data_IF_018636330728
#
_entry.id   IF_018636330728
#
_cell.length_a   1.000
_cell.length_b   1.000
_cell.length_c   1.000
_cell.angle_alpha   90.00
_cell.angle_beta   90.00
_cell.angle_gamma   90.00
#
_symmetry.space_group_name_H-M   'P 1'
#
loop_
_entity.id
_entity.type
_entity.pdbx_description
1 polymer ?
#
# COMPACT_ATOMS: atom_id res chain seq x y z
N UNK A 1 57.40 -10.77 -42.04
CA UNK A 1 56.80 -9.69 -41.52
C UNK A 1 55.78 -10.24 -40.53
N UNK A 2 56.57 -9.55 -39.70
CA UNK A 2 55.80 -9.27 -37.96
C UNK A 2 54.44 -9.13 -37.90
N UNK A 3 53.62 -9.63 -37.02
CA UNK A 3 52.22 -9.10 -37.03
C UNK A 3 51.70 -9.25 -35.32
N UNK A 4 50.92 -8.31 -34.62
CA UNK A 4 51.06 -7.83 -33.18
C UNK A 4 50.27 -8.44 -32.51
N UNK A 5 50.31 -9.32 -31.38
CA UNK A 5 48.72 -9.44 -30.36
C UNK A 5 48.01 -8.51 -30.60
N UNK A 6 46.93 -8.97 -29.62
CA UNK A 6 45.43 -9.33 -29.25
C UNK A 6 45.22 -9.92 -27.47
N UNK A 7 45.43 -9.11 -26.81
CA UNK A 7 44.99 -9.69 -25.76
C UNK A 7 44.41 -9.09 -24.78
N UNK A 8 43.15 -9.56 -25.11
CA UNK A 8 41.80 -9.19 -24.84
C UNK A 8 41.33 -9.65 -23.41
N UNK A 9 42.02 -9.18 -22.27
CA UNK A 9 41.67 -9.67 -20.83
C UNK A 9 40.20 -9.56 -20.67
N UNK A 10 39.54 -10.54 -20.58
CA UNK A 10 37.99 -10.50 -20.21
C UNK A 10 38.14 -10.45 -18.71
N UNK A 11 37.84 -9.32 -17.99
CA UNK A 11 37.73 -8.90 -16.89
C UNK A 11 36.05 -8.41 -16.02
N UNK A 12 35.79 -9.93 -16.16
CA UNK A 12 34.43 -10.42 -15.67
C UNK A 12 34.86 -9.83 -14.23
N UNK A 13 34.36 -8.26 -13.46
CA UNK A 13 34.22 -8.22 -12.33
C UNK A 13 32.55 -8.23 -11.59
N UNK A 14 32.09 -9.82 -11.69
CA UNK A 14 31.13 -9.69 -10.89
C UNK A 14 30.82 -8.70 -9.73
N UNK A 15 29.98 -7.74 -9.98
CA UNK A 15 30.01 -7.28 -8.65
C UNK A 15 29.13 -8.27 -7.21
N UNK A 16 30.00 -8.28 -5.87
CA UNK A 16 29.24 -8.89 -5.15
C UNK A 16 27.73 -8.60 -5.11
N UNK A 17 27.10 -9.91 -4.91
CA UNK A 17 25.18 -9.60 -4.96
C UNK A 17 25.02 -9.15 -3.75
N UNK A 18 24.65 -7.54 -3.81
CA UNK A 18 23.94 -7.21 -2.64
C UNK A 18 22.53 -8.22 -2.27
N UNK A 19 22.23 -9.06 -2.66
CA UNK A 19 20.93 -9.99 -2.60
C UNK A 19 21.34 -10.75 -1.08
N UNK A 20 22.47 -11.34 -1.07
CA UNK A 20 22.88 -11.89 0.79
C UNK A 20 22.63 -10.68 1.73
N UNK A 21 23.11 -9.37 1.57
CA UNK A 21 22.89 -8.83 3.20
C UNK A 21 21.60 -8.16 3.01
N UNK A 22 20.53 -8.60 2.30
CA UNK A 22 18.98 -8.04 2.53
C UNK A 22 18.39 -9.41 3.21
N UNK A 23 18.38 -10.48 2.68
CA UNK A 23 18.53 -11.61 3.67
C UNK A 23 18.42 -11.88 4.85
N UNK A 24 19.64 -12.00 5.15
CA UNK A 24 20.06 -12.09 6.67
C UNK A 24 19.27 -10.75 7.39
N UNK A 25 18.89 -9.28 6.65
CA UNK A 25 18.19 -8.37 7.70
C UNK A 25 16.92 -8.65 7.67
N UNK A 26 16.22 -9.32 6.87
CA UNK A 26 14.94 -9.72 7.33
C UNK A 26 14.85 -10.51 8.10
N UNK A 27 15.31 -11.86 8.30
CA UNK A 27 15.50 -13.04 8.75
C UNK A 27 15.38 -12.13 10.40
N UNK A 28 16.49 -11.58 10.46
CA UNK A 28 16.36 -10.75 12.00
C UNK A 28 15.63 -10.24 12.51
N UNK A 29 14.95 -9.68 11.68
CA UNK A 29 13.59 -8.19 11.76
C UNK A 29 12.50 -9.13 11.76
N UNK A 30 12.27 -10.16 11.18
CA UNK A 30 10.87 -11.26 11.23
C UNK A 30 11.37 -11.84 12.72
N UNK A 31 12.44 -12.06 13.24
CA UNK A 31 12.73 -12.59 14.58
C UNK A 31 12.69 -11.82 15.42
N UNK A 32 13.40 -10.81 15.74
CA UNK A 32 12.80 -8.94 16.19
C UNK A 32 11.08 -9.24 16.13
N UNK A 33 10.81 -8.93 15.39
CA UNK A 33 9.02 -8.74 14.99
C UNK A 33 8.62 -9.69 16.04
N UNK A 34 8.96 -11.15 16.04
CA UNK A 34 8.23 -12.67 16.86
C UNK A 34 8.86 -12.13 18.10
N UNK A 35 9.96 -11.83 18.46
CA UNK A 35 9.92 -11.88 19.60
C UNK A 35 9.55 -10.30 20.52
N UNK A 36 9.05 -8.80 19.28
CA UNK A 36 8.23 -8.64 20.28
C UNK A 36 6.95 -8.38 20.29
N UNK A 37 6.49 -9.23 19.37
CA UNK A 37 5.02 -9.70 19.36
C UNK A 37 5.12 -10.63 20.61
N UNK A 38 5.67 -11.73 20.52
CA UNK A 38 5.89 -12.46 21.99
C UNK A 38 6.03 -11.83 23.34
N UNK A 39 6.79 -10.82 23.30
CA UNK A 39 6.87 -9.99 23.91
C UNK A 39 6.80 -8.79 24.74
N UNK A 40 5.05 -8.75 23.94
CA UNK A 40 4.05 -7.64 24.34
C UNK A 40 3.48 -7.85 25.50
N UNK A 41 3.73 -7.11 26.87
CA UNK A 41 3.33 -7.17 28.03
C UNK A 41 1.71 -7.05 27.49
N UNK A 42 0.90 -8.35 28.24
CA UNK A 42 -0.75 -7.73 28.26
C UNK A 42 -1.39 -6.31 28.82
N UNK A 43 -1.22 -5.92 27.61
CA UNK A 43 -1.74 -4.53 27.47
C UNK A 43 -2.88 -3.97 29.02
N UNK A 44 -2.64 -3.28 29.14
CA UNK A 44 -3.50 -3.23 30.96
C UNK A 44 -4.85 -3.34 30.85
N UNK A 45 -5.68 -2.87 31.72
CA UNK A 45 -7.22 -3.17 31.82
C UNK A 45 -7.40 -2.27 31.07
N UNK A 46 -7.99 -2.31 30.11
CA UNK A 46 -8.58 -1.05 29.14
C UNK A 46 -7.79 -1.37 27.69
N UNK A 47 -6.94 -1.87 27.49
CA UNK A 47 -6.70 -2.55 25.99
C UNK A 47 -6.95 -3.90 25.57
N UNK A 48 -8.21 -4.77 25.27
CA UNK A 48 -8.73 -5.79 24.82
C UNK A 48 -8.52 -5.87 23.10
N UNK A 49 -7.14 -5.20 22.65
CA UNK A 49 -7.23 -5.23 21.44
C UNK A 49 -7.06 -6.68 20.58
N UNK A 50 -8.09 -7.04 20.55
CA UNK A 50 -8.27 -8.22 19.48
C UNK A 50 -7.07 -9.10 18.87
N UNK A 51 -6.64 -10.20 19.11
CA UNK A 51 -5.61 -10.86 18.32
C UNK A 51 -5.08 -10.80 17.42
N UNK A 52 -3.94 -10.20 16.79
CA UNK A 52 -3.67 -10.05 15.09
C UNK A 52 -4.40 -11.16 14.64
N UNK A 53 -4.88 -12.26 14.84
CA UNK A 53 -5.28 -13.10 14.04
C UNK A 53 -6.89 -12.91 14.11
N UNK A 54 -7.62 -13.00 14.73
CA UNK A 54 -9.05 -12.35 15.06
C UNK A 54 -9.58 -11.37 13.86
N UNK A 55 -8.43 -10.44 14.51
CA UNK A 55 -8.38 -8.95 13.37
C UNK A 55 -8.76 -9.45 11.75
N UNK A 56 -7.28 -10.45 11.81
CA UNK A 56 -7.20 -10.61 10.30
C UNK A 56 -8.09 -11.43 9.80
N UNK A 57 -8.71 -12.89 10.24
CA UNK A 57 -10.43 -12.84 10.56
C UNK A 57 -11.46 -12.38 9.71
N UNK A 58 -11.82 -11.45 10.92
CA UNK A 58 -12.94 -10.70 10.85
C UNK A 58 -12.74 -9.58 9.76
N UNK A 59 -11.45 -9.18 9.13
CA UNK A 59 -10.82 -8.19 7.77
C UNK A 59 -11.21 -9.27 6.82
N UNK A 60 -10.80 -10.49 6.59
CA UNK A 60 -11.35 -11.52 5.51
C UNK A 60 -12.71 -11.65 5.35
N UNK A 61 -13.48 -11.98 6.05
CA UNK A 61 -14.76 -12.19 6.55
C UNK A 61 -15.70 -10.68 5.49
N UNK A 62 -15.13 -9.55 6.55
CA UNK A 62 -15.69 -8.21 5.80
C UNK A 62 -15.33 -8.01 4.38
N UNK A 63 -14.14 -8.10 4.11
CA UNK A 63 -14.16 -8.49 2.51
C UNK A 63 -14.84 -9.11 1.33
N UNK A 64 -14.69 -10.31 1.99
CA UNK A 64 -15.68 -11.28 1.03
C UNK A 64 -17.27 -10.87 1.25
N UNK A 65 -17.71 -10.14 2.43
CA UNK A 65 -18.99 -9.52 2.14
C UNK A 65 -18.87 -8.52 1.37
N UNK A 66 -18.11 -7.73 1.23
CA UNK A 66 -17.99 -6.60 0.03
C UNK A 66 -18.10 -6.83 -1.14
N UNK A 67 -17.10 -8.56 -1.55
CA UNK A 67 -17.43 -8.68 -3.01
C UNK A 67 -18.35 -8.35 -3.30
N UNK A 68 -19.69 -8.87 -2.84
CA UNK A 68 -21.02 -8.94 -3.50
C UNK A 68 -21.53 -8.10 -3.85
N UNK A 69 -21.00 -6.64 -3.20
CA UNK A 69 -22.15 -5.18 -3.57
C UNK A 69 -21.56 -4.81 -4.79
N UNK A 70 -22.52 -4.80 -5.73
CA UNK A 70 -22.27 -3.90 -6.99
C UNK A 70 -22.82 -2.23 -6.18
N UNK A 71 -21.58 -2.03 -6.56
CA UNK A 71 -21.70 0.01 -5.88
C UNK A 71 -20.84 0.59 -7.26
N UNK A 72 -21.77 1.65 -8.05
CA UNK A 72 -21.41 2.83 -8.49
C UNK A 72 -20.24 3.50 -8.35
N UNK A 73 -19.30 4.30 -8.93
CA UNK A 73 -17.77 5.29 -8.60
C UNK A 73 -18.63 6.42 -7.87
N UNK A 74 -20.07 7.03 -7.87
CA UNK A 74 -21.01 7.92 -7.37
C UNK A 74 -21.14 7.57 -5.83
N UNK A 75 -21.82 6.34 -6.20
CA UNK A 75 -22.76 5.72 -4.65
C UNK A 75 -21.05 5.15 -3.99
N UNK A 76 -20.46 4.68 -4.35
CA UNK A 76 -19.00 4.66 -3.38
C UNK A 76 -18.44 6.07 -3.40
N UNK A 77 -18.48 7.21 -4.16
CA UNK A 77 -17.66 8.09 -3.48
C UNK A 77 -18.13 8.85 -2.10
N UNK A 78 -19.81 9.03 -2.16
CA UNK A 78 -20.70 9.10 -1.35
C UNK A 78 -20.38 8.77 -0.34
N UNK A 79 -20.24 7.33 -0.14
CA UNK A 79 -20.32 6.37 0.87
C UNK A 79 -19.17 6.96 1.29
N UNK A 80 -17.85 6.80 0.36
CA UNK A 80 -16.73 7.09 1.50
C UNK A 80 -16.79 8.65 1.93
N UNK A 81 -17.20 9.40 1.59
CA UNK A 81 -16.96 11.02 2.22
C UNK A 81 -18.19 10.77 3.79
N UNK A 82 -18.83 10.49 3.31
CA UNK A 82 -20.25 9.92 4.61
C UNK A 82 -18.83 8.97 6.13
N UNK A 83 -18.28 8.24 5.34
CA UNK A 83 -17.72 7.44 6.61
C UNK A 83 -16.42 7.82 6.60
N UNK A 84 -15.72 8.77 6.09
CA UNK A 84 -14.52 9.45 6.20
C UNK A 84 -15.20 11.10 7.71
N UNK A 85 -16.55 11.63 7.48
CA UNK A 85 -16.83 13.17 7.74
C UNK A 85 -17.21 11.80 9.66
N UNK A 86 -17.86 10.26 9.70
CA UNK A 86 -18.10 9.73 10.91
C UNK A 86 -16.63 9.02 11.33
N UNK A 87 -15.79 8.68 10.84
CA UNK A 87 -14.62 8.14 11.44
C UNK A 87 -14.16 9.57 12.04
N UNK A 88 -13.87 11.04 11.28
CA UNK A 88 -13.57 12.22 11.66
C UNK A 88 -14.10 12.55 12.92
N UNK A 89 -15.14 12.31 13.36
CA UNK A 89 -15.97 12.86 14.24
C UNK A 89 -15.75 12.18 15.90
N UNK A 90 -15.72 10.69 15.41
CA UNK A 90 -15.50 9.74 16.06
C UNK A 90 -14.13 10.00 16.94
N UNK A 91 -12.78 10.42 15.93
CA UNK A 91 -11.46 10.13 16.26
C UNK A 91 -11.38 11.47 16.94
N UNK A 92 -11.87 12.21 16.60
CA UNK A 92 -11.84 13.73 17.41
C UNK A 92 -12.27 13.61 19.10
N UNK A 93 -13.35 12.81 19.16
CA UNK A 93 -13.86 12.90 20.93
C UNK A 93 -12.99 12.54 21.55
N UNK A 94 -12.82 13.23 22.66
CA UNK A 94 -11.41 12.86 23.81
C UNK A 94 -12.12 11.98 24.78
N UNK A 95 -11.25 10.87 25.45
CA UNK A 95 -11.99 10.15 26.20
C UNK A 95 -12.65 8.99 26.01
N UNK A 96 -12.53 8.80 24.54
CA UNK A 96 -13.60 7.73 24.14
C UNK A 96 -13.98 6.77 24.51
N UNK A 97 -15.12 6.28 25.05
CA UNK A 97 -15.65 5.44 26.09
C UNK A 97 -15.35 3.99 25.37
N UNK A 98 -14.99 2.92 26.18
CA UNK A 98 -14.94 1.63 25.50
C UNK A 98 -15.69 1.37 24.02
N UNK A 99 -16.94 1.26 23.97
CA UNK A 99 -18.51 1.29 22.89
C UNK A 99 -17.71 2.51 21.88
N UNK A 100 -17.34 3.57 21.82
CA UNK A 100 -17.12 4.34 20.69
C UNK A 100 -15.81 4.24 20.38
N UNK A 101 -14.78 3.72 20.90
CA UNK A 101 -13.59 3.20 20.38
C UNK A 101 -14.08 1.72 19.45
N UNK A 102 -14.97 1.16 20.53
CA UNK A 102 -15.45 -0.71 19.35
C UNK A 102 -15.97 0.01 17.99
N UNK A 103 -16.64 1.55 18.09
CA UNK A 103 -17.89 1.98 17.10
C UNK A 103 -16.31 2.59 15.75
N UNK A 104 -15.50 3.36 16.55
CA UNK A 104 -14.76 3.47 15.10
C UNK A 104 -14.01 2.40 14.69
N UNK A 105 -13.76 1.60 15.70
CA UNK A 105 -12.74 -0.08 14.87
C UNK A 105 -13.70 -0.76 13.72
N UNK A 106 -15.24 -0.25 14.22
CA UNK A 106 -15.97 -1.45 13.40
C UNK A 106 -16.15 -0.40 12.16
N UNK A 107 -15.85 0.82 12.07
CA UNK A 107 -16.26 1.97 11.20
C UNK A 107 -15.29 1.41 9.96
N UNK A 108 -13.84 1.56 10.78
CA UNK A 108 -12.64 1.66 9.83
C UNK A 108 -12.24 -0.03 9.44
N UNK A 109 -12.23 -0.63 9.83
CA UNK A 109 -12.32 -2.16 9.28
C UNK A 109 -13.78 -2.30 8.00
N UNK A 110 -14.84 -1.66 8.29
CA UNK A 110 -16.10 -1.68 6.94
C UNK A 110 -15.16 -0.83 6.01
N UNK A 111 -14.68 0.45 6.25
CA UNK A 111 -13.91 0.95 5.25
C UNK A 111 -12.50 0.48 4.28
N UNK A 112 -11.47 -0.31 5.28
CA UNK A 112 -10.79 -0.85 4.94
C UNK A 112 -11.43 -2.21 3.69
N UNK A 113 -12.52 -3.28 4.71
CA UNK A 113 -12.66 -4.10 3.72
C UNK A 113 -13.79 -3.75 2.02
N UNK A 114 -14.45 -2.73 2.05
CA UNK A 114 -14.72 -2.43 0.88
C UNK A 114 -13.93 -1.12 0.17
N UNK A 115 -12.63 -1.24 0.58
CA UNK A 115 -11.45 -0.46 -0.24
C UNK A 115 -11.15 -1.71 -0.66
N UNK A 116 -10.60 -2.57 -0.04
CA UNK A 116 -9.84 -3.53 -0.26
C UNK A 116 -10.64 -4.75 -1.52
N UNK A 117 -11.74 -4.67 -0.84
CA UNK A 117 -12.74 -5.43 -2.12
C UNK A 117 -12.67 -4.56 -3.78
N UNK A 118 -12.81 -3.59 -3.41
CA UNK A 118 -13.01 -2.72 -4.94
C UNK A 118 -11.45 -3.55 -6.13
N UNK A 119 -10.74 -3.83 -5.29
CA UNK A 119 -9.48 -4.32 -6.31
C UNK A 119 -9.36 -6.02 -6.02
N UNK A 120 -9.86 -6.63 -5.21
CA UNK A 120 -10.52 -8.14 -5.44
C UNK A 120 -11.37 -7.96 -6.67
N UNK A 121 -12.33 -7.52 -6.72
CA UNK A 121 -13.30 -7.81 -7.41
C UNK A 121 -12.87 -7.60 -9.13
N UNK A 122 -12.53 -8.41 -9.98
CA UNK A 122 -12.83 -8.28 -11.49
C UNK A 122 -13.33 -8.06 -12.37
N UNK A 123 -14.75 -7.55 -11.41
CA UNK A 123 -15.77 -6.82 -12.51
C UNK A 123 -14.93 -5.58 -13.09
N UNK A 124 -15.26 -5.93 -14.66
CA UNK A 124 -14.87 -4.88 -15.65
C UNK A 124 -15.67 -3.26 -14.89
N UNK A 125 -16.74 -3.65 -13.95
CA UNK A 125 -17.63 -2.21 -13.85
C UNK A 125 -16.79 -1.76 -12.40
N UNK A 126 -15.35 -1.93 -12.37
CA UNK A 126 -14.63 -1.43 -10.83
C UNK A 126 -13.14 -0.56 -11.36
N UNK A 127 -13.40 -0.56 -13.04
CA UNK A 127 -12.19 0.13 -13.18
C UNK A 127 -11.98 1.32 -12.85
N UNK A 128 -13.41 2.25 -12.33
CA UNK A 128 -13.10 3.66 -12.39
C UNK A 128 -12.85 3.36 -10.47
N UNK A 129 -12.33 2.64 -9.81
CA UNK A 129 -11.86 2.85 -8.64
C UNK A 129 -10.62 3.26 -8.84
N UNK A 130 -9.55 2.84 -10.33
CA UNK A 130 -8.44 3.65 -9.96
C UNK A 130 -8.47 4.94 -10.28
N UNK A 131 -9.48 5.43 -11.14
CA UNK A 131 -9.43 6.81 -11.31
C UNK A 131 -9.86 7.83 -10.20
N UNK A 132 -10.42 7.05 -9.33
CA UNK A 132 -11.17 7.58 -7.81
C UNK A 132 -9.87 7.83 -6.84
N UNK A 133 -8.88 6.79 -7.17
CA UNK A 133 -7.09 7.22 -6.39
C UNK A 133 -6.04 8.54 -7.15
N UNK A 134 -6.83 8.59 -8.42
CA UNK A 134 -6.53 10.03 -9.01
C UNK A 134 -7.11 11.16 -8.93
N UNK A 135 -8.25 11.26 -8.38
CA UNK A 135 -9.45 12.04 -8.71
C UNK A 135 -9.58 12.90 -7.04
N UNK A 136 -9.51 13.99 -7.26
CA UNK A 136 -9.91 14.92 -5.94
C UNK A 136 -11.61 15.10 -5.90
N UNK A 137 -12.29 13.88 -4.64
CA UNK A 137 -13.43 13.35 -4.74
C UNK A 137 -14.63 14.93 -4.17
N UNK A 138 -13.89 15.99 -3.99
CA UNK A 138 -14.68 16.60 -3.75
C UNK A 138 -15.28 17.71 -5.50
N UNK A 139 -14.17 17.30 -6.03
CA UNK A 139 -14.64 18.60 -7.15
C UNK A 139 -14.92 17.59 -8.92
N UNK A 140 -14.25 16.04 -8.68
CA UNK A 140 -14.09 15.29 -9.59
C UNK A 140 -13.05 15.18 -10.64
N UNK A 141 -11.98 16.63 -10.05
CA UNK A 141 -10.73 16.67 -10.90
C UNK A 141 -9.96 15.69 -11.13
N UNK A 142 -9.19 14.97 -11.75
CA UNK A 142 -8.00 14.24 -12.03
C UNK A 142 -6.48 14.92 -11.75
N UNK A 143 -6.63 15.10 -10.56
CA UNK A 143 -5.22 15.25 -9.89
C UNK A 143 -4.69 13.81 -8.58
N UNK A 144 -3.77 13.93 -8.76
CA UNK A 144 -2.83 13.01 -7.80
C UNK A 144 -2.76 14.19 -6.30
N UNK A 145 -3.28 13.72 -5.01
CA UNK A 145 -2.52 14.25 -3.71
C UNK A 145 -1.19 14.68 -3.66
N UNK A 146 -1.10 15.94 -3.19
CA UNK A 146 0.03 16.75 -2.90
C UNK A 146 0.88 16.09 -1.62
N UNK A 147 2.35 15.93 -1.88
CA UNK A 147 2.61 15.12 -1.41
C UNK A 147 2.77 15.58 0.26
N UNK A 148 2.51 16.78 0.37
CA UNK A 148 2.30 17.56 1.87
C UNK A 148 1.28 16.28 2.37
N UNK A 149 0.28 16.26 1.75
CA UNK A 149 -0.94 15.86 2.62
C UNK A 149 -0.43 13.71 2.98
N UNK A 150 0.28 13.25 2.74
CA UNK A 150 0.52 12.31 2.91
C UNK A 150 2.40 12.82 3.92
N UNK A 151 2.76 13.68 3.83
CA UNK A 151 3.59 13.63 5.71
C UNK A 151 2.72 14.29 6.26
N UNK A 152 1.89 14.99 6.29
CA UNK A 152 0.38 15.32 7.66
C UNK A 152 -0.32 14.15 7.76
N UNK A 153 -0.53 13.17 7.71
CA UNK A 153 -1.18 11.70 7.81
C UNK A 153 0.00 11.00 8.64
N UNK A 154 1.08 11.17 7.91
CA UNK A 154 2.60 10.46 8.58
C UNK A 154 2.64 10.91 10.29
N UNK A 155 2.70 12.79 9.60
CA UNK A 155 3.22 13.19 10.97
C UNK A 155 1.75 12.59 12.30
N UNK A 156 0.31 12.89 12.05
CA UNK A 156 -0.81 12.15 12.84
C UNK A 156 -0.92 11.12 13.03
N UNK A 157 -0.16 10.08 12.40
CA UNK A 157 0.09 8.52 12.74
C UNK A 157 0.70 8.42 14.09
N UNK A 158 1.58 9.09 14.30
CA UNK A 158 2.54 9.13 15.16
C UNK A 158 3.80 7.83 14.91
N UNK A 159 3.77 7.08 14.06
CA UNK A 159 4.20 5.44 13.76
C UNK A 159 5.47 5.03 14.75
N UNK A 160 5.20 4.47 15.61
CA UNK A 160 6.18 4.00 16.61
C UNK A 160 7.30 3.20 15.77
N UNK A 161 9.03 2.80 16.29
CA UNK A 161 10.12 2.19 15.44
C UNK A 161 9.35 0.92 14.54
N UNK A 162 8.87 0.28 15.31
CA UNK A 162 8.64 -1.12 14.57
C UNK A 162 7.81 -0.99 13.60
N UNK A 163 6.90 -0.04 13.62
CA UNK A 163 5.41 -0.01 12.35
C UNK A 163 6.44 0.87 11.41
N UNK A 164 7.23 2.07 11.45
CA UNK A 164 7.70 2.72 10.50
C UNK A 164 9.23 1.49 10.14
N UNK A 165 9.59 0.72 10.50
CA UNK A 165 10.40 -0.64 9.57
C UNK A 165 9.62 -1.46 9.00
N UNK A 166 8.11 -1.76 9.44
CA UNK A 166 7.77 -2.63 8.41
C UNK A 166 6.53 -2.23 7.51
N UNK A 167 6.65 -0.76 7.54
CA UNK A 167 6.51 0.07 6.49
C UNK A 167 7.05 0.27 5.18
N UNK A 168 8.44 0.49 5.57
CA UNK A 168 9.94 0.66 5.44
C UNK A 168 10.10 -0.51 4.51
N UNK A 169 9.74 -1.74 4.89
CA UNK A 169 10.43 -3.23 4.15
C UNK A 169 8.88 -3.45 3.38
N UNK A 170 7.64 -3.82 3.64
CA UNK A 170 7.08 -3.79 2.81
C UNK A 170 7.23 -2.57 1.50
N UNK A 171 6.83 -1.43 1.66
CA UNK A 171 7.33 -0.49 0.66
C UNK A 171 8.60 -0.73 -0.34
N UNK A 172 9.62 -1.10 0.27
CA UNK A 172 10.62 -1.77 -0.63
C UNK A 172 10.34 -2.56 -1.76
N UNK A 173 9.46 -3.83 -1.16
CA UNK A 173 9.06 -5.10 -1.60
C UNK A 173 8.02 -4.40 -2.45
N UNK A 174 6.83 -3.81 -2.08
CA UNK A 174 5.97 -2.87 -3.08
C UNK A 174 6.85 -2.18 -4.37
N UNK A 175 7.81 -1.14 -4.48
CA UNK A 175 8.76 -0.89 -5.22
C UNK A 175 9.13 -1.99 -5.88
N UNK A 176 9.92 -3.00 -5.28
CA UNK A 176 9.99 -4.30 -6.58
C UNK A 176 8.95 -4.54 -7.79
N UNK A 177 8.17 -4.95 -6.69
CA UNK A 177 6.77 -5.30 -7.77
C UNK A 177 6.33 -4.51 -8.78
N UNK A 178 6.47 -3.28 -8.53
CA UNK A 178 5.58 -1.80 -9.16
C UNK A 178 6.60 -1.68 -10.33
N UNK A 179 8.05 -1.60 -10.25
CA UNK A 179 8.95 -1.61 -10.82
C UNK A 179 8.75 -2.46 -12.08
N UNK A 180 8.95 -3.53 -11.57
CA UNK A 180 9.00 -4.89 -12.66
C UNK A 180 7.41 -4.65 -13.57
N UNK A 181 6.40 -4.44 -12.57
CA UNK A 181 4.92 -4.53 -13.46
C UNK A 181 4.91 -3.08 -14.16
N UNK A 182 5.67 -1.75 -13.65
CA UNK A 182 5.69 -0.77 -14.99
C UNK A 182 6.35 -1.26 -15.90
N UNK A 183 7.62 -1.63 -15.92
CA UNK A 183 8.58 -2.53 -17.03
C UNK A 183 8.01 -3.17 -18.04
N UNK A 184 7.22 -3.85 -17.49
CA UNK A 184 6.43 -5.30 -18.51
C UNK A 184 4.92 -4.15 -19.23
N UNK A 185 4.23 -3.48 -18.63
CA UNK A 185 3.61 -2.64 -19.18
C UNK A 185 3.77 -1.33 -20.16
N UNK A 186 5.36 -0.96 -20.19
CA UNK A 186 5.79 -0.09 -20.88
C UNK A 186 6.47 -1.01 -22.10
N UNK A 187 6.80 -2.12 -22.24
CA UNK A 187 6.72 -2.93 -23.07
C UNK A 187 5.45 -3.58 -24.09
N UNK A 188 4.62 -4.07 -23.36
CA UNK A 188 3.71 -4.31 -23.70
C UNK A 188 2.86 -3.40 -24.48
N UNK A 189 2.74 -1.86 -23.68
CA UNK A 189 2.51 -0.57 -24.58
C UNK A 189 3.35 -0.13 -26.02
N UNK A 190 4.56 -0.56 -25.71
CA UNK A 190 5.28 -0.49 -27.16
C UNK A 190 4.78 -1.43 -28.29
N UNK A 191 4.94 -2.53 -27.64
CA UNK A 191 4.18 -3.88 -28.33
C UNK A 191 2.89 -3.39 -28.89
N UNK A 192 1.84 -2.57 -28.64
CA UNK A 192 0.60 -1.75 -29.17
C UNK A 192 0.47 -1.13 -30.04
N UNK A 193 1.45 -0.29 -29.91
CA UNK A 193 1.75 0.59 -30.85
C UNK A 193 2.03 0.32 -32.30
N UNK A 194 2.80 -1.06 -32.36
CA UNK A 194 3.46 -1.44 -33.89
C UNK A 194 2.49 -2.18 -34.58
N UNK A 195 1.27 -2.41 -33.55
CA UNK A 195 0.04 -3.05 -34.47
C UNK A 195 -0.49 -2.39 -35.67
N UNK A 196 -0.96 -3.25 -36.60
CA UNK A 196 -1.44 -3.38 -37.56
C UNK A 196 -2.92 -2.59 -37.49
N UNK A 197 -3.74 -1.40 -37.91
CA UNK A 197 -5.01 -1.57 -37.87
C UNK A 197 -5.66 -2.50 -38.71
N UNK A 198 -5.92 -3.67 -37.88
CA UNK A 198 -7.00 -4.90 -38.31
C UNK A 198 -6.36 -6.19 -37.61
N UNK A 199 -5.14 -5.80 -37.24
CA UNK A 199 -4.43 -7.31 -36.45
C UNK A 199 -4.99 -7.20 -34.94
N UNK A 200 -6.04 -7.86 -35.50
CA UNK A 200 -7.00 -8.20 -33.98
C UNK A 200 -6.43 -9.22 -33.11
N UNK A 201 -5.78 -10.31 -33.70
CA UNK A 201 -5.15 -11.48 -32.93
C UNK A 201 -3.85 -10.76 -31.93
N UNK A 202 -3.42 -9.84 -32.10
CA UNK A 202 -2.30 -9.24 -31.90
C UNK A 202 -2.55 -8.46 -30.67
N UNK A 203 -3.95 -7.60 -31.30
CA UNK A 203 -4.95 -6.34 -30.23
C UNK A 203 -5.10 -7.39 -28.74
N UNK A 204 -6.03 -9.02 -28.98
CA UNK A 204 -6.61 -9.47 -28.22
C UNK A 204 -5.57 -9.96 -27.53
N UNK A 205 -4.16 -10.77 -28.00
CA UNK A 205 -2.68 -11.24 -26.80
C UNK A 205 -2.30 -10.04 -25.79
N UNK A 206 -2.33 -8.43 -26.40
CA UNK A 206 -2.07 -7.54 -26.18
C UNK A 206 -3.31 -7.23 -24.46
N UNK A 207 -4.50 -7.34 -24.82
CA UNK A 207 -5.98 -6.66 -24.30
C UNK A 207 -5.82 -8.22 -23.05
N UNK A 208 -5.33 -9.33 -23.11
CA UNK A 208 -5.31 -10.84 -22.22
C UNK A 208 -3.99 -10.40 -21.45
N UNK A 209 -2.56 -9.94 -21.96
CA UNK A 209 -1.84 -9.81 -21.29
C UNK A 209 -1.85 -8.49 -19.96
N UNK A 210 -2.15 -7.27 -20.81
CA UNK A 210 -2.63 -6.10 -19.57
C UNK A 210 -3.72 -6.53 -18.66
N UNK A 211 -4.20 -7.67 -19.06
CA UNK A 211 -5.71 -7.94 -17.80
C UNK A 211 -4.27 -8.74 -16.62
N UNK A 212 -3.57 -9.33 -17.20
CA UNK A 212 -2.94 -10.70 -16.54
C UNK A 212 -2.26 -9.56 -15.84
N UNK A 213 -1.50 -8.54 -15.98
CA UNK A 213 -0.69 -7.44 -15.44
C UNK A 213 -1.59 -7.01 -14.71
N UNK A 214 -2.60 -6.38 -14.70
CA UNK A 214 -3.51 -5.58 -13.35
C UNK A 214 -3.66 -6.93 -12.73
N UNK A 215 -4.36 -8.08 -12.77
CA UNK A 215 -4.58 -9.22 -11.80
C UNK A 215 -3.13 -9.47 -10.85
N UNK A 216 -1.97 -9.30 -11.40
CA UNK A 216 -0.68 -9.28 -10.72
C UNK A 216 -0.51 -8.15 -9.97
N UNK A 217 -0.92 -6.84 -10.09
CA UNK A 217 -0.78 -5.60 -9.51
C UNK A 217 -1.92 -5.99 -8.38
N UNK A 218 -2.93 -6.53 -8.47
CA UNK A 218 -3.82 -6.30 -7.50
C UNK A 218 -3.39 -7.40 -6.37
N UNK A 219 -2.88 -8.78 -7.15
CA UNK A 219 -2.54 -9.54 -5.95
C UNK A 219 -1.53 -9.40 -5.34
N UNK A 220 -0.56 -8.55 -5.65
CA UNK A 220 0.74 -8.00 -4.69
C UNK A 220 0.16 -7.08 -3.99
N UNK A 221 -0.90 -6.32 -4.36
CA UNK A 221 -0.94 -5.07 -3.70
C UNK A 221 -1.80 -5.01 -2.10
N UNK A 222 -2.85 -6.12 -2.65
CA UNK A 222 -4.09 -6.60 -1.46
C UNK A 222 -3.28 -7.00 -0.23
N UNK A 223 -2.39 -8.05 -0.31
CA UNK A 223 -1.91 -8.52 0.88
C UNK A 223 -1.19 -7.38 1.28
N UNK A 224 -0.35 -6.18 1.11
CA UNK A 224 -0.13 -4.78 1.74
C UNK A 224 -1.32 -4.09 2.80
N UNK A 225 -2.20 -4.17 1.60
CA UNK A 225 -3.12 -3.18 2.35
C UNK A 225 -3.98 -3.78 3.25
N UNK A 226 -3.91 -5.07 3.12
CA UNK A 226 -4.35 -6.15 4.63
C UNK A 226 -3.44 -6.25 5.81
N UNK A 227 -1.90 -6.20 5.63
CA UNK A 227 -1.31 -5.94 6.79
C UNK A 227 -1.48 -4.96 7.21
N UNK A 228 -1.50 -3.53 6.49
CA UNK A 228 -1.82 -2.58 7.07
C UNK A 228 -3.04 -1.87 7.21
N UNK A 229 -4.10 -2.81 7.08
CA UNK A 229 -5.59 -2.69 7.98
C UNK A 229 -5.82 -3.35 8.87
N UNK A 230 -4.59 -4.53 9.47
CA UNK A 230 -4.75 -5.22 10.39
C UNK A 230 -3.81 -5.67 11.32
N UNK A 231 -2.52 -5.60 11.04
CA UNK A 231 -1.53 -5.58 11.87
C UNK A 231 -0.26 -4.45 11.86
N UNK A 232 -0.05 -3.66 11.20
CA UNK A 232 0.40 -2.43 11.19
C UNK A 232 -0.16 -1.27 12.05
N UNK A 233 -1.26 -0.97 11.52
CA UNK A 233 -2.03 0.16 11.92
C UNK A 233 -2.89 -0.09 13.24
N UNK A 234 -2.96 0.45 14.24
CA UNK A 234 -3.70 1.09 15.61
C UNK A 234 -4.75 1.75 14.62
N UNK A 235 -6.32 1.50 15.52
CA UNK A 235 -7.15 2.58 14.70
C UNK A 235 -7.29 3.54 14.99
N UNK A 236 -6.64 4.25 15.76
CA UNK A 236 -6.46 5.48 15.77
C UNK A 236 -5.47 6.09 14.58
N UNK A 237 -4.81 5.23 14.50
CA UNK A 237 -3.84 5.63 12.73
C UNK A 237 -3.87 5.13 11.84
N UNK A 238 -4.94 4.20 11.90
CA UNK A 238 -6.31 4.01 10.65
C UNK A 238 -6.85 5.41 9.99
N UNK A 239 -7.65 6.06 11.47
CA UNK A 239 -8.25 6.99 11.14
C UNK A 239 -7.34 8.20 11.20
N UNK A 240 -6.61 7.91 11.34
CA UNK A 240 -5.21 9.35 10.31
C UNK A 240 -4.81 9.14 9.19
N UNK A 241 -4.95 7.74 8.73
CA UNK A 241 -4.60 7.34 7.00
C UNK A 241 -6.03 8.11 6.20
N UNK A 242 -6.91 7.43 7.34
CA UNK A 242 -8.49 7.48 6.16
C UNK A 242 -8.47 8.82 5.98
N UNK A 243 -8.48 10.02 7.26
CA UNK A 243 -9.11 10.99 7.44
C UNK A 243 -8.67 12.51 6.65
N UNK A 244 -6.93 12.74 7.37
CA UNK A 244 -6.30 13.01 6.77
C UNK A 244 -6.07 13.30 5.47
N UNK A 245 -6.33 12.48 4.54
CA UNK A 245 -5.94 12.35 2.84
C UNK A 245 -7.15 13.20 2.12
N UNK A 246 -8.22 13.06 3.25
CA UNK A 246 -9.18 13.90 2.73
C UNK A 246 -9.19 15.14 1.96
N UNK A 247 -9.81 16.00 0.78
CA UNK A 247 -10.31 15.23 0.37
C UNK A 247 -9.94 13.80 -1.14
N UNK A 248 -8.80 13.68 -1.20
CA UNK A 248 -8.13 12.11 -1.80
C UNK A 248 -8.96 10.65 -1.10
N UNK A 249 -9.15 9.87 -1.85
CA UNK A 249 -8.59 8.57 -1.40
C UNK A 249 -7.38 8.85 -1.07
N UNK A 250 -6.88 7.67 0.09
CA UNK A 250 -6.10 6.78 0.85
C UNK A 250 -5.23 6.09 -0.27
N UNK A 251 -4.48 6.05 -0.34
CA UNK A 251 -3.25 5.57 -1.81
C UNK A 251 -2.23 5.03 -0.55
N UNK A 252 -1.89 3.58 -0.89
CA UNK A 252 -0.78 3.17 -0.42
C UNK A 252 0.77 3.38 -0.29
N UNK A 253 0.48 3.48 -1.87
CA UNK A 253 2.27 3.85 -2.52
C UNK A 253 2.58 5.28 -2.14
N UNK A 254 1.74 6.45 -1.92
CA UNK A 254 2.17 7.31 -1.54
C UNK A 254 2.59 7.47 -0.09
N UNK A 255 1.32 6.67 0.99
CA UNK A 255 2.16 6.86 2.18
C UNK A 255 3.41 6.17 2.14
N UNK A 256 3.55 5.19 1.96
CA UNK A 256 5.01 4.33 2.01
C UNK A 256 6.16 5.37 1.65
N UNK A 257 5.93 5.91 0.33
CA UNK A 257 6.79 6.66 -0.03
C UNK A 257 7.24 8.23 0.93
N UNK A 258 6.34 8.24 1.37
CA UNK A 258 6.27 9.65 3.05
C UNK A 258 7.01 8.95 3.98
N UNK A 259 6.48 7.28 4.40
CA UNK A 259 7.56 7.12 5.40
C UNK A 259 8.88 6.75 5.03
N UNK A 260 9.55 6.67 3.47
CA UNK A 260 10.83 6.26 3.56
C UNK A 260 11.91 7.32 3.20
N UNK A 261 10.87 8.57 2.61
CA UNK A 261 11.56 10.12 3.08
C UNK A 261 11.83 10.37 4.39
N UNK A 262 10.70 10.22 5.22
CA UNK A 262 10.97 10.93 6.61
C UNK A 262 12.39 9.02 7.07
N UNK A 263 12.39 8.57 6.57
CA UNK A 263 13.63 7.37 7.03
C UNK A 263 14.88 8.51 6.45
N UNK A 264 15.00 8.64 4.98
CA UNK A 264 16.59 9.04 5.06
C UNK A 264 16.52 10.20 5.39
N UNK A 265 15.50 11.05 5.39
CA UNK A 265 16.05 12.23 6.29
C UNK A 265 16.66 12.39 7.64
N UNK A 266 16.19 11.13 7.96
CA UNK A 266 16.80 10.98 9.65
C UNK A 266 18.13 10.52 9.67
N UNK A 267 18.58 9.94 8.46
CA UNK A 267 20.10 9.27 8.34
C UNK A 267 20.76 10.62 8.06
N UNK A 268 20.90 11.82 6.81
CA UNK A 268 21.23 12.38 6.73
C UNK A 268 21.61 13.59 7.67
N UNK A 269 20.66 13.75 8.62
CA UNK A 269 21.17 14.93 9.64
C UNK A 269 21.65 14.43 10.58
N UNK A 270 21.63 12.93 10.88
CA UNK A 270 22.76 11.91 11.75
C UNK A 270 24.40 11.98 11.17
N UNK A 271 24.31 12.38 9.77
CA UNK A 271 25.68 11.69 9.37
C UNK A 271 26.06 13.26 9.28
N UNK A 272 25.26 14.29 9.97
CA UNK A 272 26.19 15.95 9.28
C UNK A 272 26.87 16.46 10.88
N UNK A 273 27.85 16.12 10.84
CA UNK A 273 28.68 16.75 12.24
C UNK A 273 28.24 18.32 12.74
N UNK A 274 28.46 18.85 13.82
CA UNK A 274 27.64 19.80 14.58
C UNK A 274 28.62 21.08 14.25
#
# INVERSE_FOLDING_TARGET
MAGPGDDSADGGGGEPGADGEWEAGVDAAVARLAATMQARPAAGPGAAAAAPSARLASSAEGIIAAVGVAQGKREFAAWWRDAVHGVALLAQQQGLEESERGELTRQLHEMGAKNISLYICDAPSHLWYFELLCEKLTTGEAAEAPPTVWGRALTSMKLGPLQSFLLDVAGKWWRGQEAELRRRRQVLAASALFAAPGDYEHQSEVAEEAARLLALYNTNLVPVMVLLNTVVLGPEQMANFYVQPWPWMPVVTSLVDAVQQRVASKHTRQAQPP
#
